data_IF_933494397462
#
_entry.id   IF_933494397462
#
_cell.length_a   1.000
_cell.length_b   1.000
_cell.length_c   1.000
_cell.angle_alpha   90.00
_cell.angle_beta   90.00
_cell.angle_gamma   90.00
#
_symmetry.space_group_name_H-M   'P 1'
#
loop_
_entity.id
_entity.type
_entity.pdbx_description
1 polymer ?
#
# COMPACT_ATOMS: atom_id res chain seq x y z
N UNK A 1 -28.57 -8.27 -33.61
CA UNK A 1 -27.82 -6.93 -33.14
C UNK A 1 -28.20 -6.50 -34.83
N UNK A 2 -28.65 -5.10 -34.47
CA UNK A 2 -29.31 -4.39 -35.65
C UNK A 2 -28.52 -2.97 -36.24
N UNK A 3 -27.81 -2.26 -36.84
CA UNK A 3 -27.16 -1.27 -37.48
C UNK A 3 -27.46 -0.22 -37.12
N UNK A 4 -28.72 0.13 -35.95
CA UNK A 4 -29.17 0.63 -35.53
C UNK A 4 -28.06 0.96 -33.39
N UNK A 5 -27.60 -0.38 -33.16
CA UNK A 5 -26.84 -0.84 -32.15
C UNK A 5 -25.68 -0.41 -31.84
N UNK A 6 -25.13 -0.72 -32.85
CA UNK A 6 -23.50 -0.34 -33.45
C UNK A 6 -23.59 1.35 -33.34
N UNK A 7 -24.67 2.12 -33.70
CA UNK A 7 -24.68 3.78 -33.74
C UNK A 7 -25.01 4.22 -32.37
N UNK A 8 -25.94 3.36 -31.67
CA UNK A 8 -25.98 4.09 -30.46
C UNK A 8 -25.24 3.93 -29.24
N UNK A 9 -23.87 2.52 -29.70
CA UNK A 9 -22.83 2.51 -28.98
C UNK A 9 -21.98 3.62 -29.20
N UNK A 10 -21.57 3.77 -30.61
CA UNK A 10 -20.45 4.46 -30.89
C UNK A 10 -20.81 5.82 -29.97
N UNK A 11 -22.04 6.80 -30.08
CA UNK A 11 -22.97 7.39 -29.85
C UNK A 11 -22.44 7.87 -28.22
N UNK A 12 -22.73 6.98 -27.18
CA UNK A 12 -22.46 6.70 -25.89
C UNK A 12 -21.10 6.54 -25.60
N UNK A 13 -20.49 5.90 -26.55
CA UNK A 13 -18.33 5.97 -26.27
C UNK A 13 -17.88 7.69 -26.41
N UNK A 14 -18.79 8.60 -27.73
CA UNK A 14 -18.48 9.54 -28.04
C UNK A 14 -18.89 10.43 -26.50
N UNK A 15 -19.87 10.53 -26.29
CA UNK A 15 -20.68 10.73 -25.17
C UNK A 15 -19.40 10.81 -23.67
N UNK A 16 -19.04 10.03 -23.81
CA UNK A 16 -17.70 9.22 -22.76
C UNK A 16 -16.45 10.69 -22.78
N UNK A 17 -16.21 10.00 -24.02
CA UNK A 17 -14.84 11.05 -24.62
C UNK A 17 -15.66 12.42 -24.46
N UNK A 18 -16.17 13.14 -24.87
CA UNK A 18 -16.52 14.03 -24.56
C UNK A 18 -17.11 14.87 -23.24
N UNK A 19 -17.31 14.09 -22.57
CA UNK A 19 -17.38 14.31 -20.88
C UNK A 19 -16.05 14.20 -20.31
N UNK A 20 -14.96 13.40 -20.93
CA UNK A 20 -13.25 13.25 -20.43
C UNK A 20 -12.76 14.94 -20.61
N UNK A 21 -13.01 15.17 -21.83
CA UNK A 21 -12.66 16.49 -22.43
C UNK A 21 -13.27 18.13 -21.78
N UNK A 22 -14.12 17.24 -21.06
CA UNK A 22 -14.63 18.62 -20.15
C UNK A 22 -14.71 18.51 -18.90
N UNK A 23 -13.59 17.51 -18.36
CA UNK A 23 -13.54 17.04 -17.12
C UNK A 23 -14.61 16.73 -16.03
N UNK A 24 -15.99 16.17 -16.76
CA UNK A 24 -17.23 15.88 -16.22
C UNK A 24 -17.29 14.31 -15.36
N UNK A 25 -16.66 14.51 -14.62
CA UNK A 25 -16.73 13.21 -13.92
C UNK A 25 -17.61 12.27 -13.93
N UNK A 26 -19.27 12.96 -13.37
CA UNK A 26 -20.12 12.81 -13.60
C UNK A 26 -21.00 11.75 -14.65
N UNK A 27 -20.34 12.77 -16.08
CA UNK A 27 -20.67 12.51 -16.90
C UNK A 27 -20.54 10.92 -17.54
N UNK A 28 -18.97 10.67 -17.48
CA UNK A 28 -18.52 9.52 -17.87
C UNK A 28 -19.03 8.59 -16.95
N UNK A 29 -19.15 8.75 -15.50
CA UNK A 29 -19.49 7.57 -14.37
C UNK A 29 -20.81 7.12 -14.71
N UNK A 30 -21.68 8.18 -15.42
CA UNK A 30 -22.83 7.11 -16.19
C UNK A 30 -22.57 6.75 -17.33
N UNK A 31 -21.74 6.73 -18.02
CA UNK A 31 -21.30 6.00 -19.01
C UNK A 31 -20.88 4.86 -19.31
N UNK A 32 -19.76 4.45 -17.85
CA UNK A 32 -19.80 3.65 -17.81
C UNK A 32 -20.67 2.62 -17.44
N UNK A 33 -20.37 0.97 -17.83
CA UNK A 33 -20.55 -0.12 -17.20
C UNK A 33 -20.60 -0.56 -15.45
N UNK A 34 -21.38 -1.52 -15.31
CA UNK A 34 -21.68 -1.71 -13.77
C UNK A 34 -20.48 -2.58 -13.48
N UNK A 35 -20.05 -3.36 -14.60
CA UNK A 35 -19.19 -4.43 -14.06
C UNK A 35 -17.60 -3.21 -13.66
N UNK A 36 -17.45 -2.14 -14.67
CA UNK A 36 -16.39 -0.98 -14.42
C UNK A 36 -16.00 -0.59 -13.34
N UNK A 37 -17.55 -0.70 -12.82
CA UNK A 37 -17.25 0.21 -11.96
C UNK A 37 -17.07 -0.32 -10.14
N UNK A 38 -17.60 -1.30 -10.38
CA UNK A 38 -17.45 -2.76 -9.66
C UNK A 38 -16.15 -2.92 -9.30
N UNK A 39 -15.51 -2.92 -10.05
CA UNK A 39 -14.02 -3.64 -10.56
C UNK A 39 -12.97 -2.21 -10.43
N UNK A 40 -13.13 -1.06 -9.84
CA UNK A 40 -12.28 -0.02 -9.95
C UNK A 40 -11.68 0.35 -11.27
N UNK A 41 -12.23 -0.09 -12.52
CA UNK A 41 -11.06 0.37 -13.60
C UNK A 41 -11.44 1.87 -13.87
N UNK A 42 -11.58 2.93 -13.10
CA UNK A 42 -11.74 4.32 -13.65
C UNK A 42 -11.09 4.91 -12.82
N UNK A 43 -9.69 5.70 -12.97
CA UNK A 43 -8.98 6.39 -12.26
C UNK A 43 -9.53 7.67 -12.78
N UNK A 44 -10.44 8.35 -13.77
CA UNK A 44 -10.56 10.27 -13.73
C UNK A 44 -10.28 10.10 -15.21
N UNK A 45 -10.55 11.51 -15.54
CA UNK A 45 -10.42 12.15 -16.49
C UNK A 45 -9.16 12.02 -17.28
N UNK A 46 -8.84 12.04 -18.33
CA UNK A 46 -7.39 11.61 -18.99
C UNK A 46 -6.91 13.42 -19.23
N UNK A 47 -5.70 13.39 -19.40
CA UNK A 47 -5.11 14.81 -19.81
C UNK A 47 -5.90 15.46 -21.07
N UNK A 48 -6.06 16.47 -20.98
CA UNK A 48 -6.74 17.20 -22.06
C UNK A 48 -6.72 17.74 -23.66
N UNK A 49 -5.24 16.62 -23.65
CA UNK A 49 -4.31 17.18 -24.72
C UNK A 49 -4.60 15.72 -25.73
N UNK A 50 -4.91 15.18 -26.13
CA UNK A 50 -5.91 14.03 -26.85
C UNK A 50 -6.91 13.93 -27.73
N UNK A 51 -6.64 13.61 -29.65
CA UNK A 51 -7.90 13.71 -30.31
C UNK A 51 -8.04 12.30 -30.45
N UNK A 52 -9.14 11.80 -30.20
CA UNK A 52 -9.78 10.55 -30.50
C UNK A 52 -10.47 10.32 -31.58
N UNK A 53 -10.21 9.12 -32.62
CA UNK A 53 -10.60 8.40 -33.53
C UNK A 53 -11.50 7.41 -33.62
N UNK A 54 -12.60 7.24 -34.06
CA UNK A 54 -13.62 5.95 -33.81
C UNK A 54 -13.55 5.14 -35.57
N UNK A 55 -13.38 4.25 -35.52
CA UNK A 55 -13.46 3.01 -36.21
C UNK A 55 -14.83 2.73 -36.43
N UNK A 56 -15.39 1.52 -37.16
CA UNK A 56 -16.51 0.90 -37.43
C UNK A 56 -17.42 0.36 -36.09
N UNK A 57 -18.13 0.26 -35.97
CA UNK A 57 -18.40 -0.72 -35.10
C UNK A 57 -19.27 -2.08 -35.11
N UNK A 58 -18.68 -2.81 -34.54
CA UNK A 58 -18.76 -4.33 -34.77
C UNK A 58 -19.35 -5.37 -33.63
N UNK A 59 -20.32 -6.21 -34.14
CA UNK A 59 -21.09 -6.58 -33.02
C UNK A 59 -20.37 -7.93 -32.83
N UNK A 60 -19.86 -8.16 -31.20
CA UNK A 60 -19.09 -9.51 -31.05
C UNK A 60 -19.74 -10.17 -29.84
N UNK A 61 -19.92 -11.43 -29.60
CA UNK A 61 -20.69 -11.84 -28.21
C UNK A 61 -21.70 -11.08 -27.43
N UNK A 62 -22.52 -10.59 -27.80
CA UNK A 62 -23.60 -9.45 -27.42
C UNK A 62 -23.08 -8.36 -27.03
N UNK A 63 -22.07 -7.95 -27.43
CA UNK A 63 -21.39 -6.49 -27.00
C UNK A 63 -21.41 -6.19 -28.15
N UNK A 64 -21.36 -4.69 -28.39
CA UNK A 64 -20.53 -4.02 -29.54
C UNK A 64 -18.67 -3.60 -29.07
N UNK A 65 -17.81 -3.71 -30.24
CA UNK A 65 -16.30 -3.20 -30.14
C UNK A 65 -16.50 -2.40 -31.55
N UNK A 66 -15.71 -0.63 -30.80
CA UNK A 66 -15.69 0.20 -31.54
C UNK A 66 -13.99 0.07 -31.28
N UNK A 67 -13.49 0.08 -32.43
CA UNK A 67 -11.72 0.63 -32.86
C UNK A 67 -11.45 2.26 -32.20
N UNK A 68 -11.19 2.68 -31.30
CA UNK A 68 -10.62 3.64 -30.87
C UNK A 68 -8.96 4.35 -31.21
N UNK A 69 -8.72 5.07 -31.39
CA UNK A 69 -7.19 5.56 -31.86
C UNK A 69 -7.09 6.80 -30.88
N UNK A 70 -6.23 7.31 -30.09
CA UNK A 70 -6.01 8.14 -29.35
C UNK A 70 -4.27 8.90 -30.41
N UNK A 71 -4.75 10.21 -30.33
CA UNK A 71 -3.49 10.85 -30.55
C UNK A 71 -3.18 12.40 -29.89
N UNK A 72 -1.93 12.50 -29.81
CA UNK A 72 -1.65 14.02 -29.20
C UNK A 72 -2.07 15.43 -29.86
N UNK A 73 -3.30 15.66 -29.40
CA UNK A 73 -3.85 17.26 -29.52
C UNK A 73 -2.69 18.46 -29.99
N UNK A 74 -3.71 18.85 -31.42
CA UNK A 74 -2.38 19.70 -32.51
C UNK A 74 -0.96 19.50 -32.98
N UNK A 75 -1.24 18.48 -33.55
CA UNK A 75 -0.29 16.99 -34.08
C UNK A 75 -1.93 16.93 -35.40
N UNK A 76 -1.34 17.18 -36.76
CA UNK A 76 -2.14 17.12 -37.90
C UNK A 76 -2.56 15.56 -37.82
N UNK A 77 -3.70 15.17 -38.74
CA UNK A 77 -4.10 13.66 -39.11
C UNK A 77 -3.49 12.82 -39.39
N UNK A 78 -1.88 12.64 -39.92
CA UNK A 78 -1.13 12.11 -40.28
C UNK A 78 0.05 10.95 -38.97
N UNK A 79 -0.47 12.20 -37.86
CA UNK A 79 0.66 11.64 -37.07
C UNK A 79 0.33 9.61 -36.56
N UNK A 80 1.71 9.15 -36.06
CA UNK A 80 0.78 7.81 -35.92
C UNK A 80 -0.07 7.73 -34.02
N UNK A 81 -0.91 7.02 -34.00
CA UNK A 81 -2.02 6.85 -32.81
C UNK A 81 -1.02 7.06 -31.37
N UNK A 82 -0.62 7.36 -30.46
CA UNK A 82 -0.14 7.02 -28.98
C UNK A 82 -0.56 5.73 -28.47
N UNK A 83 -2.17 5.42 -29.10
CA UNK A 83 -2.55 4.35 -28.35
C UNK A 83 -4.02 4.15 -28.95
N UNK A 84 -3.75 2.93 -29.51
CA UNK A 84 -5.11 2.27 -30.28
C UNK A 84 -5.71 1.01 -29.89
N UNK A 85 -7.05 0.90 -29.26
CA UNK A 85 -7.79 0.25 -28.62
C UNK A 85 -9.05 -0.43 -29.00
N UNK A 86 -9.53 -1.43 -28.79
CA UNK A 86 -10.84 -2.06 -29.00
C UNK A 86 -12.14 -1.73 -28.00
N UNK A 87 -12.89 -0.62 -27.72
CA UNK A 87 -13.29 -0.23 -26.48
C UNK A 87 -14.62 -1.31 -26.55
N UNK A 88 -14.94 -1.64 -25.32
CA UNK A 88 -16.23 -2.91 -25.22
C UNK A 88 -17.50 -2.30 -25.23
N UNK A 89 -18.15 -2.40 -25.48
CA UNK A 89 -19.61 -1.18 -25.48
C UNK A 89 -20.61 -2.54 -24.84
N UNK A 90 -21.37 -2.41 -23.86
CA UNK A 90 -22.53 -3.25 -23.00
C UNK A 90 -23.86 -2.89 -23.11
N UNK A 91 -25.11 -3.46 -23.50
CA UNK A 91 -26.25 -2.82 -22.85
C UNK A 91 -26.85 -3.39 -21.55
N UNK A 92 -26.82 -2.13 -20.65
CA UNK A 92 -27.51 -2.24 -19.25
C UNK A 92 -28.36 -1.39 -18.99
N UNK A 93 -29.54 -2.06 -18.55
CA UNK A 93 -31.09 -1.09 -18.56
C UNK A 93 -31.29 -0.65 -19.23
N UNK A 94 -31.16 -0.91 -20.70
CA UNK A 94 -31.42 -0.25 -21.94
C UNK A 94 -30.88 1.21 -22.46
N UNK A 95 -29.56 1.29 -21.71
CA UNK A 95 -28.50 2.27 -22.01
C UNK A 95 -27.10 1.87 -22.61
N UNK A 96 -26.52 2.22 -23.66
CA UNK A 96 -25.07 1.51 -23.54
C UNK A 96 -24.08 2.07 -23.14
N UNK A 97 -22.98 0.94 -22.39
CA UNK A 97 -22.33 1.17 -21.10
C UNK A 97 -20.86 1.19 -22.09
N UNK A 98 -19.59 1.68 -21.23
CA UNK A 98 -18.55 1.30 -21.33
C UNK A 98 -17.95 0.35 -20.70
N UNK A 99 -17.17 -0.91 -20.97
CA UNK A 99 -16.64 -1.70 -20.14
C UNK A 99 -15.34 -1.35 -20.57
N UNK A 100 -14.82 -0.44 -19.79
CA UNK A 100 -13.10 0.18 -19.67
C UNK A 100 -12.81 -1.29 -18.78
N UNK A 101 -13.22 -1.70 -18.12
CA UNK A 101 -12.54 -3.02 -17.71
C UNK A 101 -12.36 -4.24 -18.13
N UNK A 102 -13.45 -4.38 -19.12
CA UNK A 102 -13.16 -5.66 -20.55
C UNK A 102 -12.45 -5.50 -21.04
N UNK A 103 -12.48 -3.62 -22.07
CA UNK A 103 -11.16 -2.93 -22.39
C UNK A 103 -10.39 -2.99 -22.46
N UNK A 104 -9.64 -3.31 -21.02
CA UNK A 104 -8.29 -3.16 -20.50
C UNK A 104 -8.04 -4.45 -20.14
N UNK A 105 -8.80 -5.22 -19.96
CA UNK A 105 -7.91 -6.98 -19.53
C UNK A 105 -7.26 -6.92 -20.47
N UNK A 106 -7.34 -7.65 -21.96
CA UNK A 106 -6.69 -8.03 -22.69
C UNK A 106 -5.21 -7.46 -22.97
N UNK A 107 -5.68 -6.55 -22.42
CA UNK A 107 -3.64 -5.61 -22.89
C UNK A 107 -3.12 -5.70 -21.25
N UNK A 108 -4.14 -5.62 -20.12
CA UNK A 108 -2.84 -6.07 -18.79
C UNK A 108 -2.71 -6.96 -19.42
N UNK A 109 -3.23 -8.48 -19.34
CA UNK A 109 -2.83 -9.64 -19.75
C UNK A 109 -1.50 -10.64 -20.64
N UNK A 110 -1.91 -9.10 -21.78
CA UNK A 110 -0.60 -9.33 -22.89
C UNK A 110 0.50 -8.49 -21.82
N UNK A 111 0.54 -7.64 -21.36
CA UNK A 111 1.45 -6.65 -20.64
C UNK A 111 2.17 -7.84 -19.71
N UNK A 112 1.03 -8.54 -18.54
CA UNK A 112 1.72 -9.80 -17.84
C UNK A 112 2.18 -10.92 -18.36
N UNK A 113 2.05 -11.19 -19.60
CA UNK A 113 2.66 -12.56 -20.16
C UNK A 113 3.70 -11.81 -20.69
N UNK A 114 4.07 -10.63 -21.69
CA UNK A 114 5.51 -10.23 -22.08
C UNK A 114 6.26 -9.86 -20.99
N UNK A 115 5.68 -9.56 -19.58
CA UNK A 115 6.86 -9.36 -18.29
C UNK A 115 7.03 -10.71 -17.52
N UNK A 116 6.27 -11.45 -17.92
CA UNK A 116 6.78 -12.73 -17.53
C UNK A 116 7.55 -13.58 -18.45
N UNK A 117 7.62 -13.03 -19.43
CA UNK A 117 8.78 -13.48 -20.41
C UNK A 117 9.49 -13.12 -20.58
N UNK A 118 9.68 -11.55 -20.56
CA UNK A 118 10.99 -10.87 -19.87
C UNK A 118 11.22 -11.55 -18.50
N UNK A 119 10.98 -11.63 -17.50
CA UNK A 119 11.25 -12.20 -16.03
C UNK A 119 12.03 -13.74 -16.45
N UNK A 120 11.37 -14.84 -17.45
CA UNK A 120 11.96 -15.82 -17.58
C UNK A 120 13.12 -15.84 -18.43
N UNK A 121 13.10 -15.04 -19.23
CA UNK A 121 14.74 -14.46 -19.93
C UNK A 121 15.97 -13.84 -19.42
N UNK A 122 15.43 -12.89 -18.18
CA UNK A 122 16.33 -12.70 -17.32
C UNK A 122 16.68 -13.51 -15.71
N UNK A 123 15.71 -14.31 -15.66
CA UNK A 123 15.90 -15.04 -14.67
C UNK A 123 16.95 -16.52 -15.27
N UNK A 124 16.75 -16.76 -16.53
CA UNK A 124 17.52 -17.57 -16.81
C UNK A 124 18.60 -17.33 -17.04
N UNK A 125 19.13 -15.80 -18.10
CA UNK A 125 20.44 -15.32 -18.17
C UNK A 125 21.04 -15.05 -16.79
N UNK A 126 20.22 -14.88 -15.78
CA UNK A 126 20.63 -14.47 -14.67
C UNK A 126 20.94 -15.98 -13.57
N UNK A 127 20.01 -16.44 -13.60
CA UNK A 127 20.27 -18.40 -13.13
C UNK A 127 22.00 -19.31 -13.48
N UNK A 128 21.80 -18.74 -15.38
CA UNK A 128 22.99 -19.34 -15.69
C UNK A 128 23.95 -18.38 -15.37
N UNK A 129 24.49 -17.51 -15.09
CA UNK A 129 25.41 -16.69 -14.82
C UNK A 129 25.61 -17.06 -13.08
N UNK A 130 24.72 -17.27 -12.32
CA UNK A 130 24.96 -16.94 -10.69
C UNK A 130 25.22 -18.96 -10.45
N UNK A 131 24.53 -19.49 -11.28
CA UNK A 131 24.86 -21.02 -11.19
C UNK A 131 26.37 -21.70 -11.86
N UNK A 132 27.07 -20.65 -12.41
CA UNK A 132 28.51 -20.51 -13.25
C UNK A 132 29.11 -19.73 -11.81
N UNK A 133 28.97 -19.20 -11.39
CA UNK A 133 29.50 -18.44 -9.86
C UNK A 133 29.43 -19.38 -8.73
N UNK A 134 27.80 -19.90 -8.42
CA UNK A 134 28.02 -20.80 -7.46
C UNK A 134 28.53 -21.87 -7.80
N UNK A 135 29.08 -22.62 -8.35
CA UNK A 135 29.67 -23.94 -8.60
C UNK A 135 31.32 -23.25 -8.67
N UNK A 136 32.06 -22.05 -8.97
CA UNK A 136 33.02 -21.73 -8.72
C UNK A 136 33.53 -21.50 -7.13
N UNK A 137 32.58 -20.81 -6.52
CA UNK A 137 32.48 -20.53 -5.18
C UNK A 137 32.24 -21.77 -4.11
N UNK A 138 31.24 -22.57 -4.50
CA UNK A 138 31.11 -24.45 -3.54
C UNK A 138 32.40 -24.70 -3.75
N UNK A 139 32.98 -25.18 -4.90
CA UNK A 139 34.67 -25.38 -5.26
C UNK A 139 35.70 -25.21 -4.45
N UNK A 140 36.01 -23.79 -4.12
CA UNK A 140 36.28 -22.96 -3.60
C UNK A 140 36.15 -22.27 -1.88
N UNK A 141 34.96 -22.81 -1.17
CA UNK A 141 34.57 -22.81 0.05
C UNK A 141 34.29 -24.07 0.76
N UNK A 142 34.97 -25.41 0.79
CA UNK A 142 34.47 -26.07 1.52
C UNK A 142 34.84 -26.17 3.00
N UNK A 143 34.00 -25.43 3.62
CA UNK A 143 34.45 -25.02 4.98
C UNK A 143 32.75 -24.45 5.56
N UNK A 144 32.13 -25.02 6.64
CA UNK A 144 30.85 -24.72 6.84
C UNK A 144 31.38 -23.42 7.33
N UNK A 145 31.04 -22.37 7.46
CA UNK A 145 30.75 -20.93 8.13
C UNK A 145 29.38 -20.97 8.54
N UNK A 146 29.26 -21.19 10.37
CA UNK A 146 28.09 -20.58 11.18
C UNK A 146 28.62 -18.70 11.25
N UNK A 147 27.80 -18.34 10.53
CA UNK A 147 27.52 -16.93 10.48
C UNK A 147 28.51 -16.34 11.39
N UNK A 148 29.39 -16.14 12.16
CA UNK A 148 29.93 -15.35 12.65
C UNK A 148 28.91 -13.54 12.80
N UNK A 149 27.58 -13.64 13.10
CA UNK A 149 27.45 -12.02 12.70
C UNK A 149 26.11 -11.85 13.55
N UNK A 150 25.81 -12.45 15.04
CA UNK A 150 24.81 -12.03 15.62
C UNK A 150 25.59 -10.73 16.33
N UNK A 151 24.66 -9.83 15.47
CA UNK A 151 24.90 -8.25 15.72
C UNK A 151 24.32 -7.89 16.94
N UNK A 152 25.01 -7.40 18.16
CA UNK A 152 24.25 -7.23 19.48
C UNK A 152 23.50 -5.75 19.14
N UNK A 153 22.31 -5.45 18.59
CA UNK A 153 21.24 -4.46 18.30
C UNK A 153 21.05 -3.69 19.49
N UNK A 154 21.05 -4.52 21.00
CA UNK A 154 21.09 -3.95 22.13
C UNK A 154 21.79 -2.20 22.26
N UNK A 155 22.91 -1.98 21.25
CA UNK A 155 23.26 -0.64 20.98
C UNK A 155 22.62 0.28 20.73
N UNK A 156 21.52 -0.27 19.62
CA UNK A 156 20.62 0.71 18.87
C UNK A 156 20.20 1.75 19.46
N UNK A 157 20.52 3.07 18.76
CA UNK A 157 19.14 4.04 19.57
C UNK A 157 17.96 3.77 20.11
N UNK A 158 17.44 4.40 20.81
CA UNK A 158 15.67 4.10 21.57
C UNK A 158 15.29 4.10 20.39
N UNK A 159 15.49 5.77 19.15
CA UNK A 159 14.60 6.61 18.74
C UNK A 159 14.72 7.05 17.58
N UNK A 160 13.87 7.76 16.44
CA UNK A 160 14.55 8.67 15.21
C UNK A 160 15.69 9.34 16.02
N UNK A 161 16.72 9.47 14.81
CA UNK A 161 17.62 10.77 14.90
C UNK A 161 16.87 11.64 14.59
N UNK A 162 17.85 13.37 15.05
CA UNK A 162 17.23 14.70 14.32
C UNK A 162 17.12 14.85 12.73
N UNK A 163 18.05 13.79 12.25
CA UNK A 163 17.66 13.36 10.65
C UNK A 163 16.71 13.11 10.40
N UNK A 164 16.25 12.27 11.14
CA UNK A 164 14.81 11.31 10.58
C UNK A 164 13.81 12.20 11.32
N UNK A 165 13.77 13.33 11.77
CA UNK A 165 12.39 14.11 12.19
C UNK A 165 12.15 15.23 11.59
N UNK A 166 10.66 15.46 11.01
CA UNK A 166 10.38 16.26 10.00
C UNK A 166 8.96 17.15 11.16
N UNK A 167 9.43 18.46 10.52
CA UNK A 167 8.14 19.10 11.11
C UNK A 167 6.49 18.54 10.68
N UNK A 168 5.67 18.57 11.27
CA UNK A 168 4.46 18.34 11.08
C UNK A 168 3.33 19.42 10.45
N UNK A 169 2.95 19.69 9.69
CA UNK A 169 1.66 20.50 9.01
C UNK A 169 0.91 21.09 10.13
N UNK A 170 0.27 22.44 10.31
CA UNK A 170 -0.49 22.57 11.16
C UNK A 170 -1.72 21.78 11.30
N UNK A 171 -2.12 20.96 11.99
CA UNK A 171 -3.23 19.91 12.52
C UNK A 171 -4.61 20.58 12.94
N UNK A 172 -5.27 19.97 12.44
CA UNK A 172 -7.10 20.34 13.01
C UNK A 172 -7.55 19.39 14.36
N UNK A 173 -7.89 19.56 14.97
CA UNK A 173 -8.72 18.56 16.13
C UNK A 173 -10.22 18.25 15.28
N UNK A 174 -10.64 16.99 15.70
CA UNK A 174 -11.46 16.43 14.65
C UNK A 174 -12.35 15.94 16.04
N UNK A 175 -13.20 17.36 16.47
CA UNK A 175 -14.09 17.19 17.78
C UNK A 175 -14.85 15.38 18.09
N UNK A 176 -15.66 15.31 16.94
CA UNK A 176 -16.45 14.41 17.24
C UNK A 176 -15.92 13.15 17.58
N UNK A 177 -14.91 12.80 16.37
CA UNK A 177 -14.17 11.31 16.54
C UNK A 177 -13.02 11.71 17.91
N UNK A 178 -12.33 12.38 18.54
CA UNK A 178 -11.68 12.51 19.64
C UNK A 178 -12.67 12.25 20.67
N UNK A 179 -13.63 12.84 20.75
CA UNK A 179 -14.81 12.63 21.73
C UNK A 179 -14.98 10.81 21.89
N UNK A 180 -15.27 10.33 20.32
CA UNK A 180 -15.56 9.03 20.08
C UNK A 180 -14.43 7.61 21.09
N UNK A 181 -12.89 7.99 20.18
CA UNK A 181 -12.06 7.63 20.31
C UNK A 181 -11.49 7.72 21.94
N UNK A 182 -12.08 8.89 22.82
CA UNK A 182 -11.31 8.97 24.15
C UNK A 182 -12.34 8.19 24.93
N UNK A 183 -13.73 8.12 24.41
CA UNK A 183 -14.46 7.26 25.48
C UNK A 183 -14.61 6.04 24.85
N UNK A 184 -14.00 5.22 23.98
CA UNK A 184 -13.93 4.29 23.66
C UNK A 184 -12.42 3.89 24.82
N UNK A 185 -11.18 4.39 24.62
CA UNK A 185 -9.94 4.04 25.28
C UNK A 185 -10.09 4.55 26.54
N UNK A 186 -10.80 5.04 26.77
CA UNK A 186 -10.91 5.63 28.29
C UNK A 186 -9.99 6.61 29.28
N UNK A 187 -9.17 7.55 28.02
CA UNK A 187 -8.30 8.60 28.06
C UNK A 187 -8.25 9.65 26.91
N UNK A 188 -8.07 10.64 27.46
CA UNK A 188 -7.94 12.22 26.03
C UNK A 188 -7.10 11.63 24.46
N UNK A 189 -7.46 11.12 24.50
CA UNK A 189 -7.09 10.82 22.92
C UNK A 189 -7.23 11.29 21.96
N UNK A 190 -6.86 12.79 21.28
CA UNK A 190 -6.78 13.93 19.95
C UNK A 190 -6.81 12.48 18.56
N UNK A 191 -8.09 12.90 17.97
CA UNK A 191 -7.84 12.80 16.48
C UNK A 191 -7.75 14.11 15.76
N UNK A 192 -6.66 14.21 15.08
CA UNK A 192 -5.93 15.31 14.42
C UNK A 192 -6.06 15.25 12.78
N UNK A 193 -5.87 16.36 12.14
CA UNK A 193 -6.63 15.98 10.50
C UNK A 193 -5.13 16.59 10.36
N UNK A 194 -4.30 16.52 9.08
CA UNK A 194 -4.09 17.23 8.30
C UNK A 194 -5.08 18.06 7.26
N UNK A 195 -6.10 18.81 7.88
CA UNK A 195 -6.90 19.05 6.98
C UNK A 195 -6.75 20.24 5.65
N UNK A 196 -5.38 20.84 5.47
CA UNK A 196 -4.98 21.26 4.48
C UNK A 196 -4.12 20.26 3.09
N UNK A 197 -3.68 19.29 3.57
CA UNK A 197 -3.30 18.28 2.58
C UNK A 197 -4.62 17.77 2.30
N UNK A 198 -5.38 17.05 3.05
CA UNK A 198 -6.48 16.38 2.29
C UNK A 198 -7.39 17.15 1.76
N UNK A 199 -7.85 18.75 1.98
CA UNK A 199 -8.85 19.40 1.44
C UNK A 199 -7.53 19.50 -0.21
N UNK A 200 -6.39 19.70 -0.44
CA UNK A 200 -5.31 19.36 -1.42
C UNK A 200 -5.59 18.64 -2.25
N UNK A 201 -5.98 17.30 -1.99
CA UNK A 201 -5.88 16.40 -2.61
C UNK A 201 -7.92 16.45 -3.71
N UNK A 202 -7.97 16.98 -3.07
CA UNK A 202 -9.54 17.72 -4.35
C UNK A 202 -9.77 19.35 -4.56
N UNK A 203 -8.18 19.32 -4.54
CA UNK A 203 -8.38 21.31 -5.08
C UNK A 203 -9.37 22.09 -4.14
N UNK A 204 -9.72 21.92 -3.21
CA UNK A 204 -10.86 22.18 -2.39
C UNK A 204 -9.69 23.41 -1.05
N UNK A 205 -10.16 24.17 -0.53
CA UNK A 205 -10.09 25.21 0.25
C UNK A 205 -11.06 25.33 1.32
N UNK A 206 -12.11 24.74 1.27
CA UNK A 206 -13.34 25.18 2.56
C UNK A 206 -13.36 23.78 3.33
N UNK A 207 -13.03 23.70 4.65
CA UNK A 207 -13.33 22.44 5.28
C UNK A 207 -13.99 21.43 5.93
N UNK A 208 -15.65 22.80 5.93
CA UNK A 208 -16.77 22.37 6.39
C UNK A 208 -17.81 21.22 5.84
N UNK A 209 -17.73 21.10 4.58
CA UNK A 209 -18.22 19.64 3.96
C UNK A 209 -17.52 18.23 4.69
N UNK A 210 -15.68 18.40 4.68
CA UNK A 210 -15.42 17.51 5.11
C UNK A 210 -15.46 17.14 6.40
N UNK A 211 -15.69 18.02 7.11
CA UNK A 211 -15.65 18.04 8.59
C UNK A 211 -16.61 16.89 9.01
N UNK A 212 -18.03 17.02 9.04
CA UNK A 212 -18.82 16.24 9.51
C UNK A 212 -18.44 14.83 8.74
N UNK A 213 -18.39 14.38 7.87
CA UNK A 213 -17.60 13.50 7.47
C UNK A 213 -16.66 12.30 8.05
N UNK A 214 -15.59 13.41 8.40
CA UNK A 214 -14.09 13.07 9.03
C UNK A 214 -14.44 12.48 9.99
N UNK A 215 -15.59 13.43 10.91
CA UNK A 215 -15.87 13.12 12.67
C UNK A 215 -16.77 12.28 12.72
N UNK A 216 -17.30 11.66 11.55
CA UNK A 216 -18.32 10.60 12.07
C UNK A 216 -18.65 9.48 10.96
N UNK A 217 -18.18 9.25 10.25
CA UNK A 217 -18.12 8.26 9.07
C UNK A 217 -16.89 7.64 8.46
N UNK A 218 -15.84 9.03 8.02
CA UNK A 218 -14.77 8.05 8.14
C UNK A 218 -13.93 7.47 9.65
N UNK A 219 -13.99 8.29 10.49
CA UNK A 219 -13.71 7.54 12.34
C UNK A 219 -14.40 6.43 12.13
N UNK A 220 -15.47 6.25 11.83
CA UNK A 220 -16.52 5.11 12.34
C UNK A 220 -15.96 4.18 13.02
N UNK A 221 -15.59 3.82 13.86
CA UNK A 221 -15.35 2.42 14.66
C UNK A 221 -13.35 2.20 15.02
N UNK A 222 -12.73 3.50 14.43
CA UNK A 222 -11.75 3.92 15.39
C UNK A 222 -11.31 3.95 17.23
N UNK A 223 -12.01 4.43 17.81
CA UNK A 223 -12.31 4.06 19.00
C UNK A 223 -12.07 2.57 19.51
N UNK A 224 -13.33 1.85 19.07
CA UNK A 224 -13.22 0.62 19.13
C UNK A 224 -12.29 -0.19 18.69
N UNK A 225 -11.54 0.18 18.06
CA UNK A 225 -10.27 -0.45 17.00
C UNK A 225 -8.75 -0.38 17.76
N UNK A 226 -9.08 0.65 18.26
CA UNK A 226 -7.60 1.21 19.63
C UNK A 226 -7.56 0.40 20.66
N UNK A 227 -9.44 0.59 21.30
CA UNK A 227 -9.61 -0.21 23.08
C UNK A 227 -9.18 -1.52 22.72
N UNK A 228 -9.32 -2.32 21.37
CA UNK A 228 -9.23 -3.81 21.66
C UNK A 228 -7.60 -4.17 21.52
N UNK A 229 -6.57 -3.32 21.72
CA UNK A 229 -5.45 -3.36 22.33
C UNK A 229 -5.21 -3.72 23.71
N UNK A 230 -6.61 -3.61 24.42
CA UNK A 230 -6.33 -3.74 25.77
C UNK A 230 -5.73 -2.41 26.54
N UNK A 231 -4.66 -2.98 27.55
CA UNK A 231 -4.08 -1.70 28.50
C UNK A 231 -2.85 -0.56 27.49
N UNK A 232 -2.74 -1.35 26.54
CA UNK A 232 -1.54 -0.58 25.67
C UNK A 232 -2.49 0.47 24.81
N UNK A 233 -3.70 0.47 24.61
CA UNK A 233 -4.31 1.37 23.75
C UNK A 233 -4.21 2.35 24.98
N UNK A 234 -3.94 2.62 25.88
CA UNK A 234 -3.73 3.86 26.90
C UNK A 234 -2.74 4.53 26.43
N UNK A 235 -1.29 3.92 25.89
CA UNK A 235 -0.21 4.49 25.65
C UNK A 235 -0.29 5.52 24.48
N UNK A 236 -1.28 5.32 23.68
CA UNK A 236 -1.77 5.75 22.58
C UNK A 236 -2.05 7.30 22.97
N UNK A 237 -1.25 8.53 22.21
CA UNK A 237 -1.02 9.72 22.82
C UNK A 237 -2.01 10.82 22.12
N UNK A 238 -2.30 10.18 20.15
CA UNK A 238 -2.79 10.80 19.44
C UNK A 238 -3.46 9.94 18.28
N UNK A 239 -4.49 10.24 17.52
CA UNK A 239 -4.47 9.80 16.18
C UNK A 239 -4.55 10.73 15.30
N UNK A 240 -3.71 10.60 13.77
CA UNK A 240 -3.15 11.68 13.34
C UNK A 240 -3.87 11.06 11.85
N UNK A 241 -4.94 11.59 11.35
CA UNK A 241 -4.83 11.52 9.66
C UNK A 241 -4.48 12.37 8.27
N UNK A 242 -3.79 11.62 7.57
CA UNK A 242 -3.05 12.64 6.82
C UNK A 242 -3.28 12.15 4.98
N UNK A 243 -3.13 12.74 4.36
CA UNK A 243 -3.53 12.26 3.07
C UNK A 243 -2.15 11.28 2.44
N UNK A 244 -2.66 10.56 1.60
CA UNK A 244 -2.02 9.80 0.65
C UNK A 244 -2.03 10.10 -0.75
N UNK A 245 -0.73 10.96 -1.34
CA UNK A 245 -0.92 11.29 -2.70
C UNK A 245 -0.64 9.98 -3.58
N UNK A 246 -0.41 8.78 -3.42
CA UNK A 246 -0.87 7.79 -4.03
C UNK A 246 -1.08 6.63 -2.95
N UNK A 247 -1.55 5.77 -3.81
CA UNK A 247 -2.51 4.32 -3.18
C UNK A 247 -0.71 4.03 -2.40
N UNK A 248 0.44 4.06 -3.27
CA UNK A 248 1.41 3.24 -2.51
C UNK A 248 2.14 4.16 -1.07
N UNK A 249 1.36 4.61 -0.88
CA UNK A 249 0.96 5.89 0.93
C UNK A 249 0.61 5.60 1.63
N UNK A 250 -1.11 4.52 1.09
CA UNK A 250 -1.85 4.27 1.90
C UNK A 250 -1.81 3.13 3.20
N UNK A 251 -1.72 3.46 4.65
CA UNK A 251 -1.19 2.63 6.12
C UNK A 251 -1.92 3.19 7.12
N UNK A 252 -1.53 2.35 8.14
CA UNK A 252 -2.11 2.54 9.28
C UNK A 252 -0.76 2.18 10.01
N UNK A 253 -0.34 3.12 10.54
CA UNK A 253 1.36 2.31 11.52
C UNK A 253 1.25 3.75 13.25
N UNK A 254 2.63 3.47 13.43
CA UNK A 254 2.60 4.08 14.30
C UNK A 254 3.76 5.29 13.86
N UNK A 255 3.76 6.36 14.86
CA UNK A 255 4.60 7.14 15.00
C UNK A 255 5.04 7.45 16.20
N UNK A 256 6.47 7.12 16.74
CA UNK A 256 6.40 7.21 18.40
C UNK A 256 4.62 6.52 19.26
N UNK A 257 4.08 7.25 19.95
CA UNK A 257 2.68 7.28 20.41
C UNK A 257 1.84 7.60 19.49
N UNK A 258 1.77 7.95 18.33
CA UNK A 258 0.91 8.37 17.89
C UNK A 258 0.41 7.63 16.44
N UNK A 259 -0.98 6.74 16.57
CA UNK A 259 -1.24 6.39 15.66
C UNK A 259 -2.02 7.30 14.38
N UNK A 260 -0.83 6.72 13.18
CA UNK A 260 -1.28 7.41 12.04
C UNK A 260 -1.80 6.69 11.02
N UNK A 261 -3.06 7.36 10.31
CA UNK A 261 -3.62 6.82 9.21
C UNK A 261 -3.82 7.90 8.09
N UNK A 262 -2.97 7.29 7.23
CA UNK A 262 -2.62 8.05 6.12
C UNK A 262 -3.26 7.27 4.77
N UNK A 263 -4.53 8.21 4.17
CA UNK A 263 -5.14 7.69 3.69
C UNK A 263 -5.74 8.47 1.99
N UNK A 264 -6.03 7.71 0.88
CA UNK A 264 -6.55 8.40 -0.09
C UNK A 264 -7.55 8.49 -0.48
N UNK A 265 -7.95 9.65 -0.01
CA UNK A 265 -9.83 9.71 -0.19
C UNK A 265 -10.39 10.05 -1.67
N UNK A 266 -9.32 9.96 -2.61
CA UNK A 266 -9.67 10.20 -3.80
C UNK A 266 -10.30 9.24 -4.16
N UNK A 267 -9.79 7.38 -4.09
CA UNK A 267 -10.06 6.24 -4.40
C UNK A 267 -11.46 5.77 -3.07
N UNK A 268 -12.16 5.01 -3.76
CA UNK A 268 -13.45 4.12 -3.28
C UNK A 268 -12.45 2.95 -2.12
N UNK A 269 -11.46 2.65 -2.61
CA UNK A 269 -10.91 1.51 -1.71
C UNK A 269 -9.63 2.64 -1.10
N UNK A 270 -9.45 3.64 -0.97
CA UNK A 270 -7.92 4.39 -0.50
C UNK A 270 -8.18 4.83 1.22
N UNK A 271 -9.13 4.20 1.82
CA UNK A 271 -9.51 4.18 3.44
C UNK A 271 -10.33 2.98 3.29
N UNK A 272 -10.02 2.51 4.68
CA UNK A 272 -10.57 1.48 5.38
C UNK A 272 -12.35 1.85 5.51
N UNK A 273 -13.55 1.97 4.79
CA UNK A 273 -14.60 1.95 4.87
C UNK A 273 -15.02 1.09 5.78
N UNK A 274 -14.72 0.08 6.28
CA UNK A 274 -15.62 -0.82 7.02
C UNK A 274 -14.82 -0.87 8.38
N UNK A 275 -15.62 -0.70 9.50
CA UNK A 275 -15.22 -1.13 10.89
C UNK A 275 -14.53 -2.13 11.20
N UNK A 276 -14.83 -3.14 10.65
CA UNK A 276 -14.14 -4.67 10.76
C UNK A 276 -12.75 -4.11 9.92
N UNK A 277 -12.70 -3.71 9.11
CA UNK A 277 -10.99 -3.81 8.47
C UNK A 277 -10.08 -3.21 9.51
N UNK A 278 -10.78 -1.81 9.89
CA UNK A 278 -10.01 -1.17 11.06
C UNK A 278 -9.56 -2.38 12.21
N UNK A 279 -10.78 -3.02 12.93
CA UNK A 279 -10.92 -4.00 13.90
C UNK A 279 -9.28 -5.15 13.37
N UNK A 280 -9.58 -4.87 12.08
CA UNK A 280 -8.35 -6.14 12.13
C UNK A 280 -7.01 -6.04 11.93
N UNK A 281 -6.86 -4.48 11.39
CA UNK A 281 -5.43 -4.15 11.56
C UNK A 281 -5.02 -2.93 12.79
N UNK A 282 -5.80 -2.43 13.17
CA UNK A 282 -5.43 -1.39 14.32
C UNK A 282 -5.14 -2.24 15.61
N UNK A 283 -5.56 -2.98 15.98
CA UNK A 283 -5.10 -3.61 17.18
C UNK A 283 -3.64 -3.74 17.27
N UNK A 284 -3.24 -5.20 15.56
CA UNK A 284 -1.82 -5.16 15.79
C UNK A 284 -0.91 -3.75 15.94
N UNK A 285 -1.32 -3.02 15.09
CA UNK A 285 -0.12 -1.98 14.88
C UNK A 285 -0.17 -1.35 16.05
N UNK A 286 -1.07 -1.14 17.44
CA UNK A 286 -1.03 -0.52 18.34
C UNK A 286 -0.23 -1.09 19.39
N UNK A 287 -0.52 -2.76 19.22
CA UNK A 287 0.02 -3.39 20.37
C UNK A 287 1.87 -3.36 19.96
N UNK A 288 2.35 -3.26 19.08
CA UNK A 288 3.62 -2.65 19.04
C UNK A 288 3.93 -1.40 19.72
N UNK A 289 3.36 -0.86 20.30
CA UNK A 289 3.38 0.28 21.24
C UNK A 289 4.08 -0.70 22.65
N UNK A 290 3.78 -1.68 22.81
CA UNK A 290 3.95 -2.37 23.66
C UNK A 290 6.05 -2.58 23.73
N UNK A 291 6.55 -3.19 22.47
CA UNK A 291 8.11 -3.17 22.38
C UNK A 291 8.75 -1.85 22.19
N UNK A 292 7.54 -0.60 21.56
CA UNK A 292 8.41 0.71 21.60
C UNK A 292 8.71 1.33 22.69
N UNK A 293 10.05 2.24 23.20
CA UNK A 293 10.49 3.06 23.94
C UNK A 293 10.52 4.52 23.19
N UNK A 294 10.11 3.93 21.92
CA UNK A 294 10.90 5.57 21.04
C UNK A 294 9.40 6.63 21.58
N UNK A 295 9.95 7.82 21.55
CA UNK A 295 9.19 9.16 21.19
C UNK A 295 9.21 9.79 20.50
N UNK A 296 8.73 10.47 19.87
CA UNK A 296 8.43 10.95 18.67
C UNK A 296 8.41 12.52 19.05
N UNK A 297 8.96 13.42 19.41
CA UNK A 297 8.45 15.14 19.80
C UNK A 297 6.95 15.72 18.88
N UNK A 298 6.48 16.00 20.31
CA UNK A 298 5.64 16.91 19.62
C UNK A 298 5.49 17.86 18.37
N UNK A 299 4.72 17.98 17.85
CA UNK A 299 5.12 18.88 16.16
C UNK A 299 6.05 17.88 15.38
N UNK A 300 6.63 16.75 15.39
CA UNK A 300 7.27 16.63 14.69
C UNK A 300 6.77 14.61 14.46
N UNK A 301 7.36 14.64 12.97
CA UNK A 301 7.11 13.26 12.57
C UNK A 301 8.14 12.26 11.97
N UNK A 302 8.38 11.11 12.13
CA UNK A 302 9.68 10.36 11.73
C UNK A 302 8.83 9.48 10.27
N UNK A 303 8.01 8.87 10.13
CA UNK A 303 7.33 8.30 8.96
C UNK A 303 7.77 8.93 7.65
N UNK A 304 7.82 8.31 6.36
CA UNK A 304 8.60 8.77 5.23
C UNK A 304 7.03 9.68 4.58
N UNK A 305 7.62 10.12 3.59
CA UNK A 305 6.54 10.91 2.64
C UNK A 305 6.67 11.12 1.33
N UNK A 306 6.20 10.94 0.43
CA UNK A 306 6.53 10.75 -1.16
C UNK A 306 7.68 11.75 -1.47
N UNK A 307 7.95 12.93 -0.67
CA UNK A 307 9.18 13.72 -1.03
C UNK A 307 10.38 13.53 0.24
N UNK A 308 9.98 12.51 1.39
CA UNK A 308 11.05 12.78 2.09
C UNK A 308 11.07 10.93 2.60
N UNK A 309 11.98 10.28 3.02
CA UNK A 309 12.40 9.37 3.90
C UNK A 309 13.52 8.85 3.56
N UNK A 310 14.27 7.54 4.52
CA UNK A 310 15.16 6.71 4.67
C UNK A 310 15.05 6.43 3.20
N UNK A 311 16.73 5.98 2.68
CA UNK A 311 17.03 5.29 2.05
C UNK A 311 16.93 4.27 2.41
N UNK A 312 17.76 2.88 1.44
CA UNK A 312 17.41 1.52 1.63
C UNK A 312 19.22 1.93 2.80
N UNK A 313 19.68 2.51 2.63
CA UNK A 313 21.45 2.58 2.76
C UNK A 313 20.67 2.51 4.58
N UNK A 314 19.88 4.24 4.84
CA UNK A 314 19.70 4.53 5.91
C UNK A 314 18.61 3.64 6.47
N UNK A 315 18.01 3.05 5.97
CA UNK A 315 17.24 2.14 6.57
C UNK A 315 17.92 0.99 7.27
N UNK A 316 19.13 0.25 6.68
CA UNK A 316 19.71 -0.62 6.86
C UNK A 316 20.78 -0.43 8.33
N UNK A 317 20.62 0.78 8.10
CA UNK A 317 22.07 1.21 9.19
C UNK A 317 21.48 1.85 10.27
N UNK A 318 20.41 2.81 10.21
CA UNK A 318 19.88 3.64 11.37
C UNK A 318 18.12 2.85 11.86
N UNK A 319 17.71 2.07 10.94
CA UNK A 319 16.20 1.80 11.16
C UNK A 319 15.99 0.56 11.59
N UNK A 320 16.48 -0.47 10.84
CA UNK A 320 16.58 -2.02 11.04
C UNK A 320 17.45 -2.16 12.70
N UNK A 321 18.68 -1.75 12.91
CA UNK A 321 19.25 -2.05 13.99
C UNK A 321 17.98 -1.77 15.39
N UNK A 322 17.12 -0.47 15.21
CA UNK A 322 16.18 -0.07 15.72
C UNK A 322 15.56 -0.96 16.56
N UNK A 323 14.51 -1.67 14.84
CA UNK A 323 13.50 -2.69 14.81
C UNK A 323 14.31 -3.76 15.59
N UNK A 324 15.13 -4.30 15.30
CA UNK A 324 16.08 -5.49 15.65
C UNK A 324 15.41 -5.75 17.21
N UNK A 325 15.93 -4.39 17.70
CA UNK A 325 16.53 -4.61 19.54
C UNK A 325 15.03 -4.71 19.95
N UNK A 326 14.02 -3.93 19.18
CA UNK A 326 12.70 -4.15 20.27
C UNK A 326 12.10 -5.38 19.56
N UNK A 327 12.15 -6.38 18.20
CA UNK A 327 11.99 -7.62 18.27
C UNK A 327 12.51 -8.53 19.10
N UNK A 328 13.95 -8.14 19.42
CA UNK A 328 14.44 -9.13 20.21
C UNK A 328 14.32 -8.91 21.91
N UNK A 329 14.09 -7.54 22.15
CA UNK A 329 13.55 -7.40 23.56
C UNK A 329 11.88 -8.50 23.60
N UNK A 330 11.26 -8.41 22.68
CA UNK A 330 9.87 -8.45 22.72
C UNK A 330 9.79 -10.36 22.66
N UNK A 331 10.67 -11.22 21.94
CA UNK A 331 11.28 -12.56 21.91
C UNK A 331 11.58 -12.90 22.83
N UNK A 332 12.20 -12.23 23.92
CA UNK A 332 13.16 -12.33 24.97
C UNK A 332 14.32 -12.78 24.95
N UNK A 333 15.02 -12.66 23.66
CA UNK A 333 16.32 -13.54 22.78
C UNK A 333 16.69 -12.93 21.06
N UNK A 334 17.90 -13.64 21.21
CA UNK A 334 18.65 -12.84 19.79
C UNK A 334 18.18 -13.59 18.87
N UNK A 335 17.56 -12.17 17.65
CA UNK A 335 17.21 -12.55 16.01
C UNK A 335 17.98 -11.85 15.18
N UNK A 336 18.67 -13.37 14.61
CA UNK A 336 19.15 -12.47 13.22
C UNK A 336 18.20 -11.38 12.15
N UNK A 337 18.96 -11.11 11.41
CA UNK A 337 18.53 -10.40 10.30
C UNK A 337 19.20 -10.73 9.45
N UNK A 338 18.20 -11.34 8.30
CA UNK A 338 19.38 -11.94 6.44
C UNK A 338 18.13 -10.95 5.95
N UNK A 339 19.04 -9.87 5.23
CA UNK A 339 18.04 -9.15 4.41
C UNK A 339 18.86 -9.47 3.44
N UNK A 340 18.21 -9.65 1.89
CA UNK A 340 18.95 -9.29 0.44
C UNK A 340 19.12 -7.89 0.43
N UNK A 341 19.67 -6.92 0.98
CA UNK A 341 19.92 -5.46 1.03
C UNK A 341 20.02 -5.14 -1.02
N UNK A 342 21.20 -6.37 -2.02
CA UNK A 342 21.38 -6.02 -2.83
C UNK A 342 20.16 -5.87 -4.12
N UNK A 343 19.04 -6.82 -3.49
CA UNK A 343 17.51 -6.84 -4.30
C UNK A 343 16.85 -5.55 -4.16
N UNK A 344 16.80 -4.59 -2.93
CA UNK A 344 16.30 -3.50 -2.54
C UNK A 344 17.18 -1.92 -3.27
N UNK A 345 17.59 -2.28 -5.05
CA UNK A 345 17.75 -1.48 -5.69
C UNK A 345 17.72 -0.42 -6.04
N UNK A 346 16.57 -0.08 -5.92
CA UNK A 346 15.22 1.71 -6.25
C UNK A 346 15.87 1.92 -4.94
N UNK A 347 16.75 2.52 -4.44
CA UNK A 347 16.80 3.16 -3.13
C UNK A 347 16.33 4.14 -2.43
N UNK A 348 15.85 5.08 -2.76
CA UNK A 348 14.72 5.93 -2.38
C UNK A 348 13.36 5.22 -1.86
N UNK A 349 12.58 5.17 -3.28
CA UNK A 349 11.63 4.07 -3.19
C UNK A 349 11.64 3.07 -2.35
N UNK A 350 12.56 1.51 -2.36
CA UNK A 350 12.53 0.90 -1.75
C UNK A 350 13.05 1.64 0.29
N UNK A 351 13.26 2.27 0.15
CA UNK A 351 13.85 2.67 1.37
C UNK A 351 12.75 3.10 2.68
N UNK A 352 11.74 4.22 1.65
CA UNK A 352 10.73 4.26 2.24
C UNK A 352 9.58 3.50 2.35
N UNK A 353 9.51 2.50 1.35
CA UNK A 353 8.59 1.52 1.77
C UNK A 353 9.13 0.00 2.99
N UNK A 354 10.65 0.27 3.48
CA UNK A 354 10.88 -0.55 4.32
C UNK A 354 10.60 0.18 5.59
N UNK A 355 10.27 1.39 5.95
CA UNK A 355 9.94 1.86 6.74
C UNK A 355 8.86 2.12 7.36
N UNK A 356 7.71 1.70 6.41
CA UNK A 356 6.50 1.29 6.64
C UNK A 356 6.10 -0.13 7.04
N UNK A 357 6.54 -0.74 6.09
CA UNK A 357 6.27 -2.22 5.40
C UNK A 357 7.36 -3.12 6.17
N UNK A 358 8.19 -2.92 6.27
CA UNK A 358 9.74 -3.94 6.72
C UNK A 358 9.19 -4.27 8.31
N UNK A 359 10.43 -3.96 9.21
CA UNK A 359 10.60 -4.54 10.31
C UNK A 359 9.49 -3.91 11.56
N UNK A 360 9.01 -2.51 11.16
CA UNK A 360 7.89 -1.76 12.30
C UNK A 360 6.63 -3.16 12.06
N UNK A 361 6.14 -3.44 11.11
CA UNK A 361 5.46 -4.95 11.12
C UNK A 361 5.50 -5.76 11.69
N UNK A 362 6.78 -6.52 11.93
CA UNK A 362 7.11 -7.23 13.00
C UNK A 362 6.97 -7.12 14.18
N UNK A 363 7.39 -6.06 14.59
CA UNK A 363 7.07 -5.40 16.22
C UNK A 363 5.73 -5.96 16.38
N UNK A 364 5.01 -5.46 15.55
CA UNK A 364 3.27 -5.26 16.30
C UNK A 364 3.19 -7.13 16.00
N UNK A 365 3.44 -7.73 15.23
CA UNK A 365 3.29 -9.03 14.78
C UNK A 365 3.30 -9.89 15.74
N UNK A 366 4.75 -9.80 16.45
CA UNK A 366 5.30 -10.60 17.37
C UNK A 366 4.34 -10.21 18.97
N UNK A 367 4.29 -8.86 19.04
CA UNK A 367 3.40 -8.48 20.46
C UNK A 367 2.29 -9.10 20.13
N UNK A 368 1.06 -9.32 18.88
CA UNK A 368 -0.12 -9.87 18.76
C UNK A 368 -0.01 -10.83 19.01
N UNK A 369 1.23 -12.13 18.82
CA UNK A 369 1.33 -13.38 18.67
C UNK A 369 1.54 -13.91 19.87
N UNK A 370 2.50 -12.99 20.72
CA UNK A 370 3.05 -13.33 22.09
C UNK A 370 1.90 -13.36 23.00
N UNK A 371 0.54 -12.26 22.83
CA UNK A 371 -0.11 -12.16 23.33
C UNK A 371 -1.66 -13.33 23.61
N UNK A 372 -1.30 -13.78 22.37
CA UNK A 372 -2.56 -15.07 22.41
C UNK A 372 -2.15 -15.90 22.51
N UNK A 373 -0.06 -16.25 22.27
CA UNK A 373 0.27 -17.68 22.72
C UNK A 373 1.90 -16.99 23.34
N UNK A 374 1.73 -16.74 24.63
CA UNK A 374 3.05 -16.78 25.61
C UNK A 374 3.89 -17.56 24.76
N UNK A 375 5.09 -17.48 24.38
CA UNK A 375 5.88 -18.62 23.97
C UNK A 375 7.25 -18.38 24.89
N UNK A 376 8.08 -19.74 24.59
CA UNK A 376 9.28 -19.29 25.46
C UNK A 376 10.58 -18.49 24.39
N UNK A 377 11.66 -18.06 25.33
CA UNK A 377 12.55 -17.41 24.85
C UNK A 377 13.32 -18.33 23.48
N UNK A 378 13.33 -17.73 22.52
CA UNK A 378 13.84 -17.92 21.18
C UNK A 378 13.42 -18.91 20.05
N UNK A 379 12.10 -18.59 20.29
CA UNK A 379 11.40 -18.80 19.47
C UNK A 379 11.23 -18.41 17.75
N UNK A 380 11.52 -17.45 18.16
CA UNK A 380 12.10 -16.55 16.59
C UNK A 380 13.16 -16.69 16.84
N UNK A 381 14.23 -16.65 15.97
CA UNK A 381 15.60 -17.25 15.96
C UNK A 381 15.96 -16.61 14.67
N UNK A 382 15.25 -15.90 13.60
CA UNK A 382 16.04 -15.08 12.46
C UNK A 382 14.72 -14.42 11.44
N UNK A 383 15.06 -13.29 10.67
CA UNK A 383 14.22 -12.60 10.48
C UNK A 383 14.60 -12.81 8.97
N UNK A 384 13.95 -13.30 7.81
CA UNK A 384 14.49 -13.17 6.36
C UNK A 384 13.84 -12.23 5.74
N UNK A 385 14.68 -11.64 4.97
CA UNK A 385 13.75 -9.89 4.44
C UNK A 385 13.91 -10.38 2.85
N UNK A 386 13.25 -10.22 2.10
CA UNK A 386 13.38 -10.13 0.28
C UNK A 386 12.74 -9.04 -0.21
N UNK A 387 12.94 -8.58 -1.49
CA UNK A 387 12.14 -7.80 -2.15
C UNK A 387 11.61 -8.85 -3.00
N UNK A 388 9.80 -8.99 -3.07
CA UNK A 388 8.98 -9.76 -3.66
C UNK A 388 9.41 -9.61 -4.94
N UNK A 389 9.25 -10.38 -5.84
CA UNK A 389 9.35 -10.20 -7.11
C UNK A 389 7.65 -9.64 -7.72
N UNK A 390 7.02 -10.75 -8.27
CA UNK A 390 5.56 -10.36 -8.12
C UNK A 390 4.96 -10.35 -7.39
N UNK A 391 4.99 -11.25 -6.40
CA UNK A 391 4.03 -11.48 -5.08
C UNK A 391 4.43 -11.58 -3.87
N UNK A 392 3.93 -10.52 -2.68
CA UNK A 392 3.96 -10.77 -1.48
C UNK A 392 4.54 -12.02 -0.97
N UNK A 393 5.32 -12.51 -0.15
CA UNK A 393 4.81 -14.00 0.47
C UNK A 393 5.63 -13.72 2.07
N UNK A 394 4.54 -14.66 2.74
CA UNK A 394 5.64 -14.27 4.59
C UNK A 394 5.28 -16.35 4.82
N UNK A 395 6.19 -16.48 5.09
CA UNK A 395 6.45 -18.20 5.92
C UNK A 395 7.14 -17.86 7.30
N UNK A 396 7.06 -18.91 8.26
CA UNK A 396 7.46 -19.24 8.97
C UNK A 396 7.69 -20.79 9.23
N UNK A 397 9.11 -20.87 9.71
CA UNK A 397 9.99 -22.50 9.59
C UNK A 397 10.82 -22.82 10.59
N UNK A 398 10.93 -23.75 11.58
CA UNK A 398 11.69 -23.68 12.47
C UNK A 398 12.89 -22.33 13.39
N UNK A 399 11.82 -21.05 13.75
CA UNK A 399 11.92 -20.16 14.08
C UNK A 399 12.52 -19.07 12.83
N UNK A 400 12.19 -19.06 11.52
CA UNK A 400 12.65 -18.28 10.66
C UNK A 400 11.55 -17.46 10.04
N UNK A 401 11.11 -16.61 10.17
CA UNK A 401 10.21 -15.58 10.02
C UNK A 401 11.03 -15.21 8.22
N UNK A 402 9.98 -15.86 7.36
CA UNK A 402 10.87 -14.91 5.65
C UNK A 402 9.64 -14.36 5.21
N UNK A 403 9.72 -13.10 4.54
CA UNK A 403 9.05 -12.09 4.17
C UNK A 403 9.71 -11.46 3.21
N UNK A 404 9.02 -11.94 2.16
CA UNK A 404 8.92 -11.02 0.30
C UNK A 404 7.88 -10.34 0.18
N UNK A 405 8.90 -8.54 0.68
CA UNK A 405 7.89 -7.52 0.16
C UNK A 405 8.09 -7.25 -1.34
N UNK A 406 6.50 -6.48 -2.02
CA UNK A 406 6.61 -6.32 -2.88
C UNK A 406 6.43 -4.15 -2.91
N UNK A 407 7.55 -3.76 -2.90
CA UNK A 407 7.31 -2.49 -1.64
C UNK A 407 6.77 -1.44 -3.28
N UNK A 408 6.43 -1.62 -4.15
CA UNK A 408 6.19 -0.85 -5.60
C UNK A 408 4.94 -0.58 -5.26
N UNK A 409 4.20 -1.78 -4.61
CA UNK A 409 2.32 -1.85 -4.52
C UNK A 409 2.02 -1.67 -3.42
N UNK A 410 3.00 -0.75 -2.03
CA UNK A 410 1.96 -0.20 -0.60
C UNK A 410 1.67 -1.64 -0.31
N UNK A 411 0.79 -1.50 0.89
CA UNK A 411 -0.60 -2.33 1.18
C UNK A 411 -0.88 -3.41 0.35
N UNK A 412 -0.77 -3.57 -0.58
CA UNK A 412 -1.19 -4.98 -1.65
C UNK A 412 -0.10 -5.71 -1.78
N UNK A 413 1.26 -5.25 -1.69
CA UNK A 413 2.48 -5.76 -2.06
C UNK A 413 2.91 -6.11 -0.34
N UNK A 414 2.32 -5.99 0.91
CA UNK A 414 3.16 -5.88 1.93
C UNK A 414 2.08 -6.16 2.76
N UNK A 415 2.31 -6.74 4.10
CA UNK A 415 1.68 -7.58 5.33
C UNK A 415 1.68 -6.22 6.54
N UNK A 416 0.13 -6.12 7.11
CA UNK A 416 -0.09 -6.03 8.18
C UNK A 416 0.13 -6.89 9.39
N UNK A 417 0.23 -6.49 10.57
CA UNK A 417 0.84 -7.34 11.68
C UNK A 417 -0.27 -8.38 12.24
N UNK A 418 -1.44 -8.83 11.80
CA UNK A 418 -2.49 -9.55 11.46
C UNK A 418 -2.19 -10.50 10.43
N UNK A 419 -2.24 -10.43 10.01
CA UNK A 419 -1.11 -11.38 8.68
C UNK A 419 -0.21 -12.14 8.63
N UNK A 420 0.94 -11.43 9.65
CA UNK A 420 2.01 -12.08 10.50
C UNK A 420 2.23 -12.66 11.34
N UNK A 421 1.31 -12.32 12.40
CA UNK A 421 0.56 -13.21 13.33
C UNK A 421 -0.04 -14.49 13.04
N UNK A 422 -0.67 -14.35 12.01
CA UNK A 422 -1.55 -15.53 11.45
C UNK A 422 -0.19 -16.64 11.10
N UNK A 423 0.64 -16.13 10.24
CA UNK A 423 2.03 -16.64 9.51
C UNK A 423 2.79 -17.54 10.71
N UNK A 424 2.96 -16.67 12.00
CA UNK A 424 3.50 -17.32 13.03
C UNK A 424 2.64 -18.33 14.44
N UNK A 425 1.70 -17.89 13.66
CA UNK A 425 0.63 -19.24 14.41
C UNK A 425 0.50 -20.25 13.45
N UNK A 426 0.50 -20.43 12.40
CA UNK A 426 0.60 -21.94 11.62
C UNK A 426 1.17 -22.86 12.13
N UNK A 427 2.53 -22.78 12.70
CA UNK A 427 3.41 -24.17 12.83
C UNK A 427 3.48 -24.46 14.34
N UNK A 428 2.75 -23.64 15.07
CA UNK A 428 2.82 -23.55 16.86
C UNK A 428 1.68 -25.09 17.25
N UNK A 429 1.19 -25.40 16.38
CA UNK A 429 0.17 -26.37 16.35
C UNK A 429 0.26 -28.00 16.25
N UNK A 430 1.81 -28.17 15.99
CA UNK A 430 2.36 -29.01 16.25
C UNK A 430 3.33 -29.54 17.11
#
# INVERSE_FOLDING_TARGET
>A
MSRTDGAAALAALRAFTDANASGDVVGMMKLLSRSTLEAGGFSGPMPSDFQFAFGEPEAVDGAVVVPMEARPGGVGPESDPVMAMRCIMVEEDGAWKFDLAATMQPQMEAMEAALREAGEQLGEAMGGAMSAMGEAIAGAMGGEQVAEGASRWEDAPRGPGPEDLRELPELMRMEGASAAVTEAVGKDVPVLADMNGLLGLFGATDPGPMIPWLDNEFCAGLGPAIAAAGEVSKCVRSVRIEPATDWGEHFIALDGTDLVYRADMRSDDGWYRMREDLMRIIPGVVLGLAASEADVPEGRTSLPSKESGPTVTRYREAWAPRYMREISAAVDGAVALDADWESFFQEEEHGRGLAVWGLCRVVGAVALFNQAHPQAAGWLRAIRLRNGGSLESASFEDGVLTMGLVLHRGEGGCFYECRLAEVLGERSAE
#
